data_IF_226184468668
#
_entry.id   IF_226184468668
#
_cell.length_a   1.000
_cell.length_b   1.000
_cell.length_c   1.000
_cell.angle_alpha   90.00
_cell.angle_beta   90.00
_cell.angle_gamma   90.00
#
_symmetry.space_group_name_H-M   'P 1'
#
loop_
_entity.id
_entity.type
_entity.pdbx_description
1 polymer ?
#
# COMPACT_ATOMS: atom_id res chain seq x y z
N UNK A 1 24.08 -6.45 -10.73
CA UNK A 1 23.27 -7.61 -11.59
C UNK A 1 22.35 -8.47 -10.42
N UNK A 2 21.32 -8.33 -10.80
CA UNK A 2 20.45 -9.29 -9.56
C UNK A 2 20.24 -10.77 -9.45
N UNK A 3 20.46 -11.26 -8.39
CA UNK A 3 20.90 -12.61 -8.11
C UNK A 3 19.63 -13.22 -7.86
N UNK A 4 18.62 -12.59 -8.27
CA UNK A 4 16.91 -12.75 -8.84
C UNK A 4 16.91 -13.35 -9.84
N UNK A 5 17.77 -13.39 -11.14
CA UNK A 5 17.72 -13.78 -12.42
C UNK A 5 18.20 -15.45 -11.67
N UNK A 6 19.26 -16.01 -11.02
CA UNK A 6 20.00 -17.39 -10.62
C UNK A 6 18.59 -18.60 -11.32
N UNK A 7 17.57 -18.41 -10.18
CA UNK A 7 17.00 -19.57 -9.98
C UNK A 7 16.16 -19.77 -11.17
N UNK A 8 15.77 -18.55 -12.36
CA UNK A 8 15.14 -18.34 -13.47
C UNK A 8 16.05 -19.21 -14.56
N UNK A 9 17.57 -18.72 -14.47
CA UNK A 9 18.05 -19.05 -15.76
C UNK A 9 18.68 -20.56 -15.57
N UNK A 10 18.45 -21.13 -14.34
CA UNK A 10 18.65 -22.41 -13.96
C UNK A 10 17.16 -23.40 -14.22
N UNK A 11 16.42 -22.87 -14.42
CA UNK A 11 14.88 -23.37 -15.37
C UNK A 11 15.00 -23.86 -16.37
N UNK A 12 15.26 -25.48 -16.79
CA UNK A 12 14.88 -25.87 -18.15
C UNK A 12 13.54 -25.88 -18.63
N UNK A 13 12.65 -25.26 -18.15
CA UNK A 13 11.65 -25.16 -18.86
C UNK A 13 11.56 -24.74 -20.07
N UNK A 14 10.50 -24.73 -21.07
CA UNK A 14 10.55 -24.36 -22.42
C UNK A 14 9.77 -22.63 -21.87
N UNK A 15 9.74 -21.49 -22.56
CA UNK A 15 9.49 -20.64 -22.18
C UNK A 15 8.13 -20.47 -23.41
N UNK A 16 7.31 -19.69 -22.18
CA UNK A 16 6.02 -20.22 -22.73
C UNK A 16 6.06 -18.90 -24.33
N UNK A 17 5.11 -20.33 -24.82
CA UNK A 17 4.71 -19.31 -26.07
C UNK A 17 3.96 -17.92 -25.86
N UNK A 18 4.20 -16.80 -25.84
CA UNK A 18 3.41 -15.57 -25.77
C UNK A 18 2.61 -15.32 -26.96
N UNK A 19 1.35 -15.17 -27.12
CA UNK A 19 0.55 -15.54 -27.53
C UNK A 19 0.73 -13.21 -28.03
N UNK A 20 0.68 -13.07 -29.07
CA UNK A 20 0.89 -11.73 -30.00
C UNK A 20 0.27 -10.64 -29.05
N UNK A 21 0.30 -10.37 -27.81
CA UNK A 21 -0.46 -9.44 -26.80
C UNK A 21 -1.10 -7.96 -27.79
N UNK A 22 -2.26 -8.16 -28.25
CA UNK A 22 -2.85 -6.66 -28.77
C UNK A 22 -2.80 -5.73 -28.02
N UNK A 23 -2.39 -4.43 -27.87
CA UNK A 23 -1.96 -3.65 -26.93
C UNK A 23 -3.58 -3.29 -26.88
N UNK A 24 -3.88 -3.05 -25.77
CA UNK A 24 -5.45 -2.55 -25.20
C UNK A 24 -5.34 -1.18 -25.06
N UNK A 25 -6.05 -0.28 -26.02
CA UNK A 25 -6.04 0.88 -25.58
C UNK A 25 -6.54 1.28 -24.23
N UNK A 26 -6.13 2.32 -23.73
CA UNK A 26 -6.63 3.27 -22.39
C UNK A 26 -8.30 3.22 -22.11
N UNK A 27 -9.13 3.31 -23.01
CA UNK A 27 -10.46 3.60 -23.42
C UNK A 27 -11.07 2.33 -23.45
N UNK A 28 -10.45 0.98 -24.00
CA UNK A 28 -10.64 -0.23 -23.78
C UNK A 28 -10.35 -0.91 -22.06
N UNK A 29 -9.29 -1.04 -22.01
CA UNK A 29 -8.75 -1.51 -20.67
C UNK A 29 -10.10 -0.10 -19.63
N UNK A 30 -10.38 0.98 -19.42
CA UNK A 30 -11.69 1.35 -18.95
C UNK A 30 -13.48 1.07 -18.86
N UNK A 31 -13.62 0.53 -20.10
CA UNK A 31 -14.33 -0.06 -20.73
C UNK A 31 -14.58 -1.78 -20.24
N UNK A 32 -13.95 -2.23 -20.18
CA UNK A 32 -13.22 -3.86 -19.20
C UNK A 32 -13.60 -3.93 -17.88
N UNK A 33 -12.24 -2.94 -17.33
CA UNK A 33 -12.32 -2.55 -15.96
C UNK A 33 -12.49 -1.46 -15.14
N UNK A 34 -13.54 -0.35 -15.30
CA UNK A 34 -13.57 0.66 -14.66
C UNK A 34 -12.95 1.40 -13.70
N UNK A 35 -13.49 -0.06 -12.83
CA UNK A 35 -13.19 -0.19 -11.05
C UNK A 35 -11.05 -0.47 -11.03
N UNK A 36 -10.75 -1.13 -11.78
CA UNK A 36 -9.37 -1.43 -11.80
C UNK A 36 -8.53 -0.46 -11.94
N UNK A 37 -9.25 0.38 -12.91
CA UNK A 37 -8.53 1.34 -13.94
C UNK A 37 -8.29 2.96 -13.17
N UNK A 38 -9.80 2.71 -12.50
CA UNK A 38 -9.50 4.08 -11.51
C UNK A 38 -8.82 3.96 -10.09
N UNK A 39 -9.28 2.29 -9.74
CA UNK A 39 -8.58 2.21 -8.12
C UNK A 39 -7.45 2.18 -8.16
N UNK A 40 -6.88 2.06 -9.63
CA UNK A 40 -4.86 1.82 -9.53
C UNK A 40 -4.68 2.96 -9.42
N UNK A 41 -5.29 4.33 -10.13
CA UNK A 41 -4.81 5.45 -10.09
C UNK A 41 -4.67 6.31 -8.80
N UNK A 42 -5.90 6.33 -8.43
CA UNK A 42 -6.24 7.05 -6.60
C UNK A 42 -5.65 6.16 -5.97
N UNK A 43 -5.13 4.58 -5.75
CA UNK A 43 -4.09 4.17 -4.94
C UNK A 43 -2.52 4.50 -5.46
N UNK A 44 -1.96 4.82 -6.21
CA UNK A 44 -1.40 5.02 -6.81
C UNK A 44 -0.49 6.89 -6.35
N UNK A 45 -1.88 7.55 -6.56
CA UNK A 45 -1.89 8.63 -5.81
C UNK A 45 -1.58 9.02 -4.91
N UNK A 46 -2.60 8.42 -3.97
CA UNK A 46 -2.27 8.34 -2.23
C UNK A 46 -1.14 7.96 -1.75
N UNK A 47 -0.48 6.47 -2.78
CA UNK A 47 0.84 6.16 -2.02
C UNK A 47 2.08 6.94 -2.34
N UNK A 48 1.88 7.64 -3.74
CA UNK A 48 3.13 8.40 -4.07
C UNK A 48 3.36 9.83 -3.03
N UNK A 49 1.54 10.24 -2.87
CA UNK A 49 1.37 11.89 -2.01
C UNK A 49 2.19 10.99 -0.23
N UNK A 50 1.76 9.87 0.18
CA UNK A 50 2.79 9.02 1.38
C UNK A 50 4.19 9.40 1.43
N UNK A 51 4.22 8.11 0.40
CA UNK A 51 5.96 8.08 0.27
C UNK A 51 7.06 9.70 -0.07
N UNK A 52 6.27 10.73 -0.39
CA UNK A 52 6.50 11.98 -0.87
C UNK A 52 6.66 13.04 0.06
N UNK A 53 5.21 13.01 1.17
CA UNK A 53 5.47 13.96 2.08
C UNK A 53 5.38 13.26 3.37
N UNK A 54 5.26 12.08 3.86
CA UNK A 54 6.27 11.76 4.84
C UNK A 54 7.08 12.10 5.96
N UNK A 55 8.48 12.25 4.93
CA UNK A 55 9.68 12.67 4.83
C UNK A 55 9.52 13.99 5.63
N UNK A 56 8.83 14.79 4.38
CA UNK A 56 8.92 16.42 4.91
C UNK A 56 7.85 16.71 5.55
N UNK A 57 6.91 16.04 6.11
CA UNK A 57 5.75 16.27 7.13
C UNK A 57 6.35 15.90 8.52
N UNK A 58 7.37 14.87 8.68
CA UNK A 58 8.28 13.98 10.21
C UNK A 58 8.94 15.18 10.29
N UNK A 59 10.29 15.52 9.14
CA UNK A 59 10.93 16.36 9.69
C UNK A 59 10.21 17.92 10.49
N UNK A 60 8.91 18.51 9.51
CA UNK A 60 8.53 19.46 10.67
C UNK A 60 8.04 18.92 11.51
N UNK A 61 7.90 17.94 12.16
CA UNK A 61 7.63 17.85 13.55
C UNK A 61 8.56 17.35 14.10
N UNK A 62 9.78 17.71 13.87
CA UNK A 62 11.07 17.49 14.66
C UNK A 62 11.26 16.14 14.30
N UNK A 63 11.14 15.25 13.89
CA UNK A 63 11.52 13.75 13.60
C UNK A 63 12.84 13.96 13.39
N UNK A 64 13.76 12.67 14.19
CA UNK A 64 15.25 13.00 13.64
C UNK A 64 15.34 12.04 12.22
N UNK A 65 16.19 12.07 11.53
CA UNK A 65 16.48 10.73 10.37
C UNK A 65 16.28 9.48 10.93
N UNK A 66 16.66 9.41 11.85
CA UNK A 66 16.69 7.96 12.14
C UNK A 66 15.23 7.32 12.81
N UNK A 67 14.12 8.50 13.29
CA UNK A 67 12.88 8.04 13.38
C UNK A 67 12.22 8.13 12.61
N UNK A 68 12.73 8.91 11.40
CA UNK A 68 11.78 8.99 9.56
C UNK A 68 12.40 7.23 9.01
N UNK A 69 13.85 7.11 9.19
CA UNK A 69 14.04 6.06 8.70
C UNK A 69 13.21 5.02 8.97
N UNK A 70 12.80 4.57 10.43
CA UNK A 70 12.59 3.41 11.24
C UNK A 70 10.82 3.80 11.11
N UNK A 71 10.35 4.96 11.11
CA UNK A 71 8.71 4.85 10.44
C UNK A 71 8.40 4.25 8.81
N UNK A 72 9.21 4.89 7.50
CA UNK A 72 9.04 4.23 6.83
C UNK A 72 9.33 2.31 6.48
N UNK A 73 10.01 1.90 7.57
CA UNK A 73 10.47 0.74 7.53
C UNK A 73 9.21 -0.06 7.98
N UNK A 74 9.11 0.27 9.07
CA UNK A 74 7.76 -0.11 9.45
C UNK A 74 6.61 -0.42 8.91
N UNK A 75 6.22 0.84 7.83
CA UNK A 75 5.40 0.89 6.79
C UNK A 75 5.13 -0.33 6.03
N UNK A 76 6.62 -0.40 5.33
CA UNK A 76 6.98 -1.62 4.40
C UNK A 76 6.75 -2.83 4.59
N UNK A 77 7.34 -3.30 6.01
CA UNK A 77 6.96 -3.95 6.52
C UNK A 77 5.90 -5.08 7.21
N UNK A 78 5.09 -3.58 7.69
CA UNK A 78 3.39 -4.12 7.96
C UNK A 78 2.72 -4.62 6.70
N UNK A 79 2.89 -3.24 5.30
CA UNK A 79 2.52 -3.73 4.34
C UNK A 79 2.77 -5.03 3.72
N UNK A 80 3.97 -5.57 4.13
CA UNK A 80 4.41 -7.03 3.39
C UNK A 80 3.66 -7.76 3.98
N UNK A 81 3.93 -7.78 5.96
CA UNK A 81 3.11 -8.82 6.05
C UNK A 81 1.46 -8.81 6.09
N UNK A 82 1.06 -7.84 5.72
CA UNK A 82 -0.59 -7.89 5.77
C UNK A 82 -1.20 -8.35 3.98
N UNK A 83 0.14 -8.15 3.10
CA UNK A 83 -0.30 -9.35 1.80
C UNK A 83 -1.24 -10.43 1.91
N UNK A 84 -0.27 -11.49 3.13
CA UNK A 84 -0.57 -12.86 3.67
C UNK A 84 -1.97 -12.97 3.66
N UNK A 85 -2.62 -12.33 5.07
CA UNK A 85 -4.04 -12.41 5.44
C UNK A 85 -5.06 -11.65 4.33
N UNK A 86 -4.77 -10.64 4.21
CA UNK A 86 -5.54 -9.79 3.07
C UNK A 86 -5.81 -10.80 1.97
N UNK A 87 -4.48 -11.56 0.68
CA UNK A 87 -4.49 -11.72 -0.07
C UNK A 87 -5.33 -13.10 -0.06
N UNK A 88 -5.23 -13.80 1.30
CA UNK A 88 -6.42 -15.21 1.81
C UNK A 88 -7.57 -14.28 1.52
N UNK A 89 -7.66 -13.49 2.67
CA UNK A 89 -9.05 -13.06 2.36
C UNK A 89 -10.22 -12.45 1.47
N UNK A 90 -9.05 -11.86 0.34
CA UNK A 90 -9.59 -11.68 -0.97
C UNK A 90 -10.08 -13.02 -1.94
N UNK A 91 -9.76 -13.99 -1.49
CA UNK A 91 -9.64 -15.29 -1.96
C UNK A 91 -11.02 -15.85 -1.51
N UNK A 92 -11.43 -15.75 -0.37
CA UNK A 92 -12.28 -16.23 0.71
C UNK A 92 -13.60 -15.84 -0.02
N UNK A 93 -13.55 -14.51 -0.03
CA UNK A 93 -14.35 -13.51 0.02
C UNK A 93 -14.89 -12.89 -1.01
N UNK A 94 -15.81 -11.87 -1.84
CA UNK A 94 -15.88 -11.10 -2.78
C UNK A 94 -14.76 -10.20 -2.71
N UNK A 95 -13.84 -9.83 -3.52
CA UNK A 95 -12.99 -9.40 -3.73
C UNK A 95 -13.36 -7.33 -3.37
N UNK A 96 -14.80 -7.07 -4.18
CA UNK A 96 -15.22 -6.00 -4.20
C UNK A 96 -15.22 -5.52 -2.77
N UNK A 97 -15.59 -6.52 -2.11
CA UNK A 97 -16.03 -6.15 -0.31
C UNK A 97 -14.91 -5.53 0.11
N UNK A 98 -13.47 -6.87 0.05
CA UNK A 98 -12.30 -6.69 0.53
C UNK A 98 -11.83 -5.30 0.24
N UNK A 99 -12.13 -4.97 -0.84
CA UNK A 99 -11.53 -3.35 -1.22
C UNK A 99 -11.96 -2.38 -1.19
N UNK A 100 -13.65 -2.45 -0.57
CA UNK A 100 -14.47 -1.56 0.47
C UNK A 100 -13.71 -1.18 2.00
N UNK A 101 -13.65 -2.63 2.51
CA UNK A 101 -13.22 -2.62 4.18
C UNK A 101 -11.80 -2.32 4.12
N UNK A 102 -11.20 -2.42 3.52
CA UNK A 102 -9.28 -2.54 3.47
C UNK A 102 -9.72 -0.84 3.24
N UNK A 103 -10.24 -0.16 2.15
CA UNK A 103 -10.41 1.22 1.94
C UNK A 103 -10.72 2.12 3.05
N UNK A 104 -12.20 1.42 3.78
CA UNK A 104 -12.48 2.42 4.79
C UNK A 104 -11.96 1.96 6.29
N UNK A 105 -10.99 1.16 6.32
CA UNK A 105 -9.79 1.24 7.21
C UNK A 105 -8.98 1.78 7.09
N UNK A 106 -8.32 2.06 6.13
CA UNK A 106 -7.34 2.85 5.94
C UNK A 106 -7.55 3.84 6.48
N UNK A 107 -8.64 4.61 5.82
CA UNK A 107 -9.51 6.13 5.86
C UNK A 107 -9.64 6.38 7.34
N UNK A 108 -9.95 5.14 7.99
CA UNK A 108 -10.01 5.32 9.48
C UNK A 108 -8.76 5.57 9.76
N UNK A 109 -7.92 4.64 10.04
CA UNK A 109 -6.40 4.75 10.47
C UNK A 109 -5.78 5.80 10.02
N UNK A 110 -6.12 6.41 8.88
CA UNK A 110 -4.99 8.06 8.64
C UNK A 110 -6.18 9.04 9.52
N UNK A 111 -7.19 9.08 9.77
CA UNK A 111 -7.93 10.00 10.34
C UNK A 111 -7.29 9.88 11.91
N UNK A 112 -7.12 8.82 12.28
CA UNK A 112 -6.47 8.12 13.70
C UNK A 112 -4.99 8.68 13.97
N UNK A 113 -3.67 8.73 12.57
CA UNK A 113 -2.86 9.04 12.97
C UNK A 113 -3.16 10.88 12.61
N UNK A 114 -4.07 11.50 12.07
CA UNK A 114 -3.89 13.04 11.92
C UNK A 114 -4.07 13.69 13.11
N UNK A 115 -5.08 12.79 14.10
CA UNK A 115 -5.73 13.53 15.36
C UNK A 115 -3.96 12.93 16.39
N UNK A 116 -3.55 11.82 16.33
CA UNK A 116 -2.37 11.76 17.23
C UNK A 116 -1.71 12.15 16.71
N UNK A 117 -1.12 13.30 15.37
CA UNK A 117 -0.47 14.35 14.97
C UNK A 117 -0.42 15.66 15.47
N UNK A 118 -1.73 15.57 15.63
CA UNK A 118 -2.39 16.92 16.35
C UNK A 118 -2.05 17.40 18.20
N UNK A 119 -1.69 15.87 18.86
CA UNK A 119 -1.75 15.69 20.23
C UNK A 119 0.19 16.14 20.17
N UNK A 120 0.79 15.73 19.39
CA UNK A 120 2.31 16.51 19.36
C UNK A 120 2.70 17.94 19.56
N UNK A 121 1.48 18.71 19.09
CA UNK A 121 1.58 19.98 19.20
C UNK A 121 0.85 20.53 20.64
N UNK A 122 0.60 19.94 20.86
CA UNK A 122 -0.04 20.09 22.68
C UNK A 122 0.93 19.95 23.84
N UNK A 123 0.97 20.76 24.78
CA UNK A 123 1.95 20.33 26.48
C UNK A 123 1.37 19.10 26.61
N UNK A 124 2.07 17.96 26.51
CA UNK A 124 1.74 17.21 26.77
C UNK A 124 3.11 15.82 26.91
N UNK A 125 2.84 14.50 27.13
CA UNK A 125 3.62 13.61 26.69
C UNK A 125 4.03 13.72 25.03
N UNK A 126 4.80 14.00 24.91
CA UNK A 126 5.27 13.49 23.37
C UNK A 126 5.65 12.41 23.30
N UNK A 127 6.05 10.98 23.71
CA UNK A 127 6.30 10.30 24.06
C UNK A 127 5.36 9.05 23.24
N UNK A 128 4.71 9.66 24.30
CA UNK A 128 3.18 8.86 23.88
C UNK A 128 2.47 9.44 22.98
N UNK A 129 1.88 10.55 22.44
CA UNK A 129 1.60 10.50 21.24
C UNK A 129 2.63 10.42 20.21
N UNK A 130 3.82 10.04 19.73
CA UNK A 130 4.42 10.02 19.28
C UNK A 130 4.42 8.22 18.60
N UNK A 131 3.81 7.32 19.49
CA UNK A 131 3.91 5.98 19.93
C UNK A 131 2.47 5.92 19.38
N UNK A 132 1.19 6.38 19.44
CA UNK A 132 0.42 6.28 18.52
C UNK A 132 0.20 6.58 17.66
N UNK A 133 0.86 7.55 17.03
CA UNK A 133 0.64 7.99 15.22
C UNK A 133 1.43 6.99 14.82
N UNK A 134 2.80 5.99 15.25
CA UNK A 134 3.25 4.81 14.16
C UNK A 134 2.04 3.74 14.27
N UNK A 135 1.84 3.64 15.57
CA UNK A 135 0.49 2.71 15.14
C UNK A 135 -0.05 2.24 14.41
N UNK A 136 -0.93 4.02 14.60
CA UNK A 136 -2.18 4.52 13.29
C UNK A 136 -1.22 4.30 11.65
N UNK A 137 0.02 4.56 11.77
CA UNK A 137 0.28 4.49 10.99
C UNK A 137 0.91 2.84 10.15
N UNK A 138 1.05 2.21 11.08
CA UNK A 138 1.38 0.75 10.76
C UNK A 138 -0.14 0.30 10.33
N UNK A 139 -1.10 0.38 11.28
CA UNK A 139 -2.72 0.27 10.68
C UNK A 139 -3.42 0.72 9.28
N UNK A 140 -2.64 2.06 8.80
CA UNK A 140 -2.76 2.45 8.17
C UNK A 140 -2.32 1.70 6.90
N UNK A 141 -0.76 1.82 6.91
CA UNK A 141 -0.31 0.75 5.94
C UNK A 141 -0.70 -0.72 5.90
N UNK A 142 -0.96 -1.35 6.78
CA UNK A 142 -1.43 -2.81 7.18
C UNK A 142 -2.58 -2.93 5.65
N UNK A 143 -3.97 -1.74 6.25
CA UNK A 143 -5.18 -1.79 5.18
C UNK A 143 -4.46 -1.32 3.88
N UNK A 144 -3.63 -0.63 3.43
CA UNK A 144 -3.51 0.32 2.43
C UNK A 144 -2.42 -0.57 1.17
N UNK A 145 -1.33 -0.85 1.56
CA UNK A 145 -0.30 -1.50 0.56
C UNK A 145 -1.07 -2.81 -0.20
N UNK A 146 -2.04 -3.72 0.67
CA UNK A 146 -2.26 -4.84 -0.29
C UNK A 146 -3.01 -4.65 -1.28
N UNK A 147 -4.04 -3.20 -1.13
CA UNK A 147 -5.07 -2.99 -2.02
C UNK A 147 -4.81 -2.90 -3.36
N UNK A 148 -3.04 -2.53 -3.59
CA UNK A 148 -2.63 -2.84 -5.25
C UNK A 148 -2.83 -4.13 -6.01
N UNK A 149 -2.21 -5.30 -4.83
CA UNK A 149 -2.74 -6.44 -5.53
C UNK A 149 -4.03 -6.94 -5.55
N UNK A 150 -5.06 -6.53 -4.98
CA UNK A 150 -6.17 -7.08 -5.07
C UNK A 150 -7.19 -6.40 -6.04
N UNK A 151 -6.60 -5.12 -6.07
CA UNK A 151 -7.17 -4.01 -7.20
C UNK A 151 -6.39 -4.55 -8.61
N UNK A 152 -5.63 -5.33 -8.96
CA UNK A 152 -5.27 -5.96 -10.14
C UNK A 152 -5.51 -7.13 -10.34
N UNK A 153 -5.83 -8.03 -8.90
CA UNK A 153 -6.16 -9.40 -9.19
C UNK A 153 -7.78 -9.15 -9.85
N UNK A 154 -8.85 -7.99 -9.04
CA UNK A 154 -10.02 -7.97 -9.87
C UNK A 154 -9.91 -7.66 -11.29
N UNK A 155 -8.88 -6.82 -11.86
CA UNK A 155 -8.88 -6.96 -13.03
C UNK A 155 -8.83 -7.51 -14.29
N UNK A 156 -7.67 -8.69 -13.21
CA UNK A 156 -7.92 -10.05 -14.63
C UNK A 156 -9.17 -10.90 -14.48
N UNK A 157 -9.69 -10.73 -13.43
CA UNK A 157 -11.09 -11.45 -13.28
C UNK A 157 -12.46 -10.91 -14.38
#
# INVERSE_FOLDING_TARGET
MSLALIPILLTKRKAPTFKKITGMTLKELYKTSPLGMVGSLFYGTVQSALFSLLAVYATSMNFTIFEISVVTFLLAISGAIAQFPIGKLSDRFDRRLVIIYTTFGAAFFALCAIFASRQMYLPGDLGTSKLWFYIFLILFSFCSLPMFAIIFAHTND
#
